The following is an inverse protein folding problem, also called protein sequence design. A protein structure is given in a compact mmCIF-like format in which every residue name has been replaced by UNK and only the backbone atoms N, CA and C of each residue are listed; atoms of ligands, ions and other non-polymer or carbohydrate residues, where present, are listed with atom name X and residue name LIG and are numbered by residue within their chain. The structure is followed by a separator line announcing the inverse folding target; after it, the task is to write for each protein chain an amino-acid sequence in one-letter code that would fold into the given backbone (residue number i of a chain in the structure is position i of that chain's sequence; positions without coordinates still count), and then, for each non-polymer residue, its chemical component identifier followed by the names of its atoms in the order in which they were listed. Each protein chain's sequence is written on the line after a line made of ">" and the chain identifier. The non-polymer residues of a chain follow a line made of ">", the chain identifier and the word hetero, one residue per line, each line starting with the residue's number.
data_IF_154366935154
#
_entry.id   IF_154366935154
#
_cell.length_a   1.000
_cell.length_b   1.000
_cell.length_c   1.000
_cell.angle_alpha   90.00
_cell.angle_beta   90.00
_cell.angle_gamma   90.00
#
_symmetry.space_group_name_H-M   'P 1'
#
loop_
_entity.id
_entity.type
_entity.pdbx_description
1 polymer ?
#
# COMPACT_ATOMS: atom_id res chain seq x y z
N UNK A 1 2.40 18.33 -13.33
CA UNK A 1 1.72 17.45 -13.06
C UNK A 1 1.04 17.21 -12.12
N UNK A 2 -0.14 16.45 -11.42
CA UNK A 2 -1.29 16.25 -10.89
C UNK A 2 -0.32 15.27 -9.50
N UNK A 3 -0.33 15.47 -8.29
CA UNK A 3 0.08 14.67 -7.37
C UNK A 3 -0.68 13.36 -7.33
N UNK A 4 -0.26 12.58 -6.83
CA UNK A 4 -0.65 10.90 -6.97
C UNK A 4 -2.59 11.19 -5.90
N UNK A 5 -3.67 11.20 -6.28
CA UNK A 5 -4.36 10.77 -5.45
C UNK A 5 -4.69 9.87 -4.19
N UNK A 6 -3.35 9.30 -4.59
CA UNK A 6 -3.57 7.92 -3.65
C UNK A 6 -2.29 7.04 -3.78
N UNK A 7 -1.66 6.62 -2.39
CA UNK A 7 -0.11 6.44 -2.56
C UNK A 7 -0.16 5.36 -1.14
N UNK A 8 0.74 4.76 -1.92
CA UNK A 8 0.73 2.86 -1.17
C UNK A 8 1.97 3.18 -0.93
N UNK A 9 1.77 1.96 0.81
CA UNK A 9 3.25 2.06 1.73
C UNK A 9 3.41 1.22 1.78
N UNK A 10 4.68 0.31 1.86
CA UNK A 10 4.63 -1.18 2.36
C UNK A 10 5.50 -1.00 2.74
N UNK A 11 5.86 -1.39 4.22
CA UNK A 11 6.71 -1.56 5.51
C UNK A 11 7.17 -2.89 5.43
N UNK A 12 8.86 -2.97 4.93
CA UNK A 12 9.69 -4.17 4.79
C UNK A 12 8.67 -5.22 4.16
N UNK A 13 8.40 -5.51 3.12
CA UNK A 13 7.98 -6.31 2.32
C UNK A 13 9.30 -7.43 2.07
N UNK A 14 8.98 -8.21 1.76
CA UNK A 14 9.69 -9.64 2.01
C UNK A 14 9.73 -10.18 0.64
N UNK A 15 8.26 -10.70 0.22
CA UNK A 15 8.32 -11.73 -0.93
C UNK A 15 8.35 -10.91 -2.64
N UNK A 16 9.06 -10.97 -3.19
CA UNK A 16 9.33 -10.12 -4.72
C UNK A 16 8.25 -10.22 -5.40
N UNK A 17 7.57 -11.34 -5.58
CA UNK A 17 6.30 -11.49 -6.28
C UNK A 17 5.17 -10.54 -5.86
N UNK A 18 4.99 -10.28 -4.45
CA UNK A 18 3.95 -9.42 -4.32
C UNK A 18 4.18 -7.78 -4.41
N UNK A 19 5.30 -7.50 -4.18
CA UNK A 19 6.12 -6.24 -4.44
C UNK A 19 5.87 -6.00 -6.25
N UNK A 20 6.07 -7.15 -7.02
CA UNK A 20 6.12 -6.84 -8.43
C UNK A 20 4.44 -6.83 -9.01
N UNK A 21 4.44 -7.18 -8.15
CA UNK A 21 2.12 -6.88 -8.66
C UNK A 21 1.44 -6.18 -8.25
N UNK A 22 1.97 -5.33 -6.44
CA UNK A 22 1.83 -3.78 -6.39
C UNK A 22 2.53 -2.98 -7.73
N UNK A 23 3.63 -3.58 -7.81
CA UNK A 23 4.69 -2.10 -8.53
C UNK A 23 3.30 -1.81 -10.04
N UNK A 24 2.99 -3.19 -10.41
CA UNK A 24 1.66 -2.97 -11.31
C UNK A 24 0.60 -2.70 -11.73
N UNK A 25 0.31 -2.85 -10.39
CA UNK A 25 -1.09 -2.23 -9.48
C UNK A 25 -1.07 -0.66 -9.60
N UNK A 26 -0.03 -0.21 -8.71
CA UNK A 26 0.03 1.00 -8.88
C UNK A 26 0.17 1.80 -10.21
N UNK A 27 1.16 1.55 -11.46
CA UNK A 27 1.05 1.87 -12.69
C UNK A 27 -0.19 2.07 -13.26
N UNK A 28 -0.91 0.97 -12.80
CA UNK A 28 -2.97 0.88 -13.66
C UNK A 28 -3.54 1.68 -13.57
N UNK A 29 -3.33 2.10 -12.10
CA UNK A 29 -4.41 3.23 -11.12
C UNK A 29 -4.26 4.65 -11.20
N UNK A 30 -2.91 4.93 -11.31
CA UNK A 30 -2.29 5.89 -10.85
C UNK A 30 -1.95 6.34 -9.74
N UNK A 31 -1.78 5.55 -8.57
CA UNK A 31 -1.57 5.26 -7.21
C UNK A 31 0.43 5.51 -7.08
N UNK A 32 0.99 5.76 -6.30
CA UNK A 32 2.30 6.19 -6.03
C UNK A 32 2.81 4.97 -5.20
N UNK A 33 4.19 4.42 -5.68
CA UNK A 33 4.46 3.53 -4.38
C UNK A 33 5.48 3.62 -3.52
N UNK A 34 5.36 3.71 -2.72
CA UNK A 34 6.52 3.86 -1.57
C UNK A 34 6.87 2.65 -0.83
N UNK A 35 8.35 2.42 -0.33
CA UNK A 35 8.83 1.08 0.15
C UNK A 35 9.43 1.43 1.79
N UNK A 36 9.28 0.71 2.33
CA UNK A 36 9.95 1.15 3.64
C UNK A 36 11.43 0.16 3.90
N UNK A 37 12.28 0.41 4.27
CA UNK A 37 13.75 -0.90 4.30
C UNK A 37 13.61 -0.77 5.71
N UNK A 38 14.30 -1.74 5.78
CA UNK A 38 15.02 -2.72 5.21
C UNK A 38 13.98 -3.99 3.99
N UNK A 39 14.46 -4.07 2.74
CA UNK A 39 13.77 -5.40 2.08
C UNK A 39 13.99 -6.58 2.26
N UNK A 40 13.44 -7.47 2.30
CA UNK A 40 13.95 -9.12 2.23
C UNK A 40 14.49 -9.59 0.95
N UNK A 41 14.72 -8.55 0.01
CA UNK A 41 15.18 -8.96 -1.33
C UNK A 41 15.81 -7.17 -2.08
N UNK A 42 16.15 -7.60 -3.53
CA UNK A 42 16.98 -6.43 -3.88
C UNK A 42 15.62 -6.13 -5.09
N UNK A 43 15.84 -4.95 -4.90
CA UNK A 43 14.48 -4.51 -5.87
C UNK A 43 15.34 -4.68 -7.45
N UNK A 44 15.73 -5.10 -8.08
CA UNK A 44 16.56 -5.62 -9.24
C UNK A 44 16.68 -6.96 -9.65
N UNK A 45 15.98 -7.96 -8.24
CA UNK A 45 15.64 -9.56 -8.23
C UNK A 45 14.93 -10.09 -9.46
N UNK A 46 15.70 -10.95 -9.85
CA UNK A 46 14.95 -11.67 -11.00
C UNK A 46 13.49 -12.19 -10.81
N UNK A 47 13.20 -12.29 -9.70
CA UNK A 47 11.48 -12.48 -9.31
C UNK A 47 10.86 -11.75 -9.67
N UNK A 48 11.13 -10.40 -9.26
CA UNK A 48 10.58 -8.87 -9.14
C UNK A 48 10.28 -8.69 -10.92
N UNK A 49 11.33 -8.95 -11.35
CA UNK A 49 11.28 -8.66 -13.37
C UNK A 49 10.94 -9.69 -13.84
N UNK A 50 10.25 -11.04 -13.42
CA UNK A 50 9.37 -11.73 -14.46
C UNK A 50 8.12 -11.38 -13.85
N UNK A 51 7.33 -10.56 -12.94
CA UNK A 51 6.28 -9.90 -13.19
C UNK A 51 5.91 -9.35 -14.62
N UNK A 52 6.94 -8.97 -15.25
CA UNK A 52 7.01 -8.84 -16.70
C UNK A 52 6.45 -6.92 -16.82
N UNK A 53 6.93 -6.72 -15.58
CA UNK A 53 7.62 -4.91 -15.72
C UNK A 53 8.75 -4.33 -16.69
N UNK A 54 8.04 -2.92 -17.04
CA UNK A 54 9.02 -2.48 -17.71
C UNK A 54 9.72 -1.34 -16.72
N UNK A 55 10.42 -0.71 -17.69
CA UNK A 55 11.30 0.55 -16.50
C UNK A 55 10.46 1.88 -16.15
N UNK A 56 9.23 2.05 -16.99
CA UNK A 56 8.35 3.04 -16.15
C UNK A 56 8.34 2.91 -15.46
N UNK A 57 7.36 1.25 -15.07
CA UNK A 57 6.60 1.27 -13.83
C UNK A 57 7.46 1.06 -12.53
N UNK A 58 9.14 0.90 -12.42
CA UNK A 58 9.63 0.77 -11.73
C UNK A 58 10.29 2.67 -11.53
N UNK A 59 10.04 3.16 -12.07
CA UNK A 59 10.35 5.02 -12.04
C UNK A 59 9.86 5.23 -11.03
N UNK A 60 8.51 4.98 -10.99
CA UNK A 60 7.40 5.63 -9.76
C UNK A 60 8.08 4.90 -8.44
N UNK A 61 9.04 4.25 -8.22
CA UNK A 61 8.78 3.22 -6.78
C UNK A 61 9.91 4.50 -6.27
N UNK A 62 9.59 4.95 -4.87
CA UNK A 62 10.45 5.63 -3.86
C UNK A 62 10.94 4.75 -2.66
N UNK A 63 12.08 4.50 -2.33
CA UNK A 63 12.20 4.12 -0.88
C UNK A 63 12.58 4.48 0.25
N UNK A 64 12.62 4.50 1.48
CA UNK A 64 12.82 5.30 2.48
C UNK A 64 13.20 4.40 3.47
N UNK A 65 14.00 5.22 4.80
CA UNK A 65 15.20 3.99 5.41
C UNK A 65 13.89 3.79 6.91
N UNK A 66 12.75 4.75 6.98
CA UNK A 66 11.87 4.10 7.78
C UNK A 66 10.44 4.76 7.86
N UNK A 67 9.49 3.89 8.23
CA UNK A 67 8.04 4.86 8.06
C UNK A 67 7.85 6.37 9.00
N UNK A 68 8.74 6.49 10.31
CA UNK A 68 9.25 7.76 10.55
C UNK A 68 9.61 8.91 9.49
N UNK A 69 10.47 8.59 8.83
CA UNK A 69 10.87 9.44 7.77
C UNK A 69 10.12 9.63 6.52
N UNK A 70 9.25 8.51 6.43
CA UNK A 70 8.02 8.73 5.53
C UNK A 70 7.47 10.02 5.68
N UNK A 71 6.86 9.85 7.19
CA UNK A 71 5.68 10.31 7.68
C UNK A 71 6.22 12.04 7.92
N UNK A 72 7.37 11.93 8.61
CA UNK A 72 8.01 13.27 8.79
C UNK A 72 8.03 13.84 7.40
N UNK A 73 8.28 13.68 5.91
CA UNK A 73 8.40 14.24 4.93
C UNK A 73 7.27 14.36 4.05
N UNK A 74 5.95 13.79 4.76
CA UNK A 74 4.64 14.50 4.53
C UNK A 74 3.44 14.46 5.35
N UNK A 75 3.75 15.22 6.07
CA UNK A 75 3.39 15.78 7.31
C UNK A 75 1.78 15.85 6.89
N UNK A 76 1.42 16.07 5.83
CA UNK A 76 0.10 16.74 5.34
C UNK A 76 -0.68 15.22 4.63
N UNK A 77 -0.50 14.42 4.84
CA UNK A 77 -0.80 12.99 4.13
C UNK A 77 -1.38 12.58 5.72
N UNK A 78 -2.43 11.90 5.38
CA UNK A 78 -3.41 10.99 5.86
C UNK A 78 -3.26 9.55 5.79
N UNK A 79 -2.66 8.97 7.08
CA UNK A 79 -2.01 7.67 7.01
C UNK A 79 -2.67 6.47 7.40
N UNK A 80 -3.31 5.95 6.65
CA UNK A 80 -4.54 4.68 7.39
C UNK A 80 -3.82 3.57 7.21
N UNK A 81 -3.58 2.96 8.34
CA UNK A 81 -2.96 1.29 8.42
C UNK A 81 -3.67 0.02 7.96
N UNK A 82 -3.30 -0.99 7.33
CA UNK A 82 -4.26 -1.79 6.82
C UNK A 82 -3.77 -3.32 7.25
N UNK A 83 -4.52 -3.72 8.74
CA UNK A 83 -4.07 -4.92 9.20
C UNK A 83 -5.08 -5.65 9.74
N UNK A 84 -5.09 -6.72 10.34
CA UNK A 84 -6.14 -8.12 10.48
C UNK A 84 -6.57 -7.57 11.85
N UNK A 85 -5.85 -6.61 13.11
CA UNK A 85 -6.25 -6.07 14.06
C UNK A 85 -7.09 -4.62 14.26
N UNK A 86 -7.81 -4.22 12.33
CA UNK A 86 -8.03 -3.36 12.46
C UNK A 86 -9.71 -3.32 13.46
N UNK A 87 -10.21 -2.17 13.57
CA UNK A 87 -11.32 -2.07 13.95
C UNK A 87 -12.69 -1.72 13.14
N UNK A 88 -12.39 -1.11 12.01
CA UNK A 88 -13.31 -0.54 10.99
C UNK A 88 -12.61 -1.18 9.87
N UNK A 89 -13.95 -1.65 9.18
CA UNK A 89 -13.93 -2.68 7.87
C UNK A 89 -12.97 -1.15 7.03
N UNK A 90 -12.44 -2.06 5.80
CA UNK A 90 -11.80 -0.86 5.00
C UNK A 90 -12.89 -0.02 4.05
N UNK A 91 -14.03 -0.67 3.81
CA UNK A 91 -15.53 -0.15 3.26
C UNK A 91 -16.11 0.89 3.89
N UNK A 92 -15.72 0.97 5.36
CA UNK A 92 -16.39 1.52 6.05
C UNK A 92 -16.26 2.88 6.70
N UNK A 93 -14.61 3.35 6.09
CA UNK A 93 -13.92 4.70 6.03
C UNK A 93 -13.83 5.67 4.68
N UNK A 94 -14.07 7.04 5.08
CA UNK A 94 -14.11 7.82 3.92
C UNK A 94 -12.65 8.24 3.60
N UNK A 95 -12.49 7.78 2.57
CA UNK A 95 -10.66 7.73 2.21
C UNK A 95 -10.89 9.10 1.04
N UNK A 96 -9.46 9.64 0.92
CA UNK A 96 -9.69 11.53 0.68
C UNK A 96 -8.46 11.46 -0.05
N UNK A 97 -8.39 12.20 -1.10
CA UNK A 97 -7.38 12.09 -2.25
C UNK A 97 -6.00 12.62 -1.40
N UNK A 98 -4.69 11.73 -1.67
CA UNK A 98 -3.59 12.04 -0.69
C UNK A 98 -3.28 11.51 0.51
N UNK A 99 -4.58 10.59 0.42
CA UNK A 99 -4.08 9.25 1.71
C UNK A 99 -3.46 8.47 1.57
N UNK A 100 -2.41 8.04 2.76
CA UNK A 100 -1.36 7.11 2.18
C UNK A 100 -2.11 5.75 3.00
N UNK A 101 -1.74 4.49 2.14
CA UNK A 101 -2.54 3.52 2.65
C UNK A 101 -1.42 2.59 2.99
N UNK A 102 -1.21 2.24 4.18
CA UNK A 102 0.10 1.35 4.71
C UNK A 102 -0.15 0.26 5.23
N UNK A 103 1.31 -0.75 4.65
CA UNK A 103 0.72 -2.48 4.70
C UNK A 103 1.78 -2.64 5.67
N UNK A 104 1.75 -3.81 6.01
CA UNK A 104 3.16 -4.37 6.88
C UNK A 104 3.81 -5.49 6.06
N UNK A 105 4.33 -5.84 6.44
CA UNK A 105 5.39 -7.30 5.66
C UNK A 105 4.07 -8.23 5.26
N UNK A 106 4.36 -9.50 4.75
CA UNK A 106 3.90 -10.74 4.32
C UNK A 106 3.30 -11.46 5.77
N UNK A 107 4.51 -11.91 6.50
CA UNK A 107 4.85 -12.71 7.58
C UNK A 107 4.56 -11.91 8.97
N UNK A 108 4.78 -10.49 9.17
CA UNK A 108 4.54 -10.12 10.48
C UNK A 108 3.35 -8.92 11.02
N UNK A 109 3.32 -8.32 9.31
CA UNK A 109 2.51 -6.85 9.25
C UNK A 109 3.25 -5.96 10.07
N UNK A 110 2.45 -5.20 10.72
CA UNK A 110 2.91 -3.53 11.26
C UNK A 110 3.00 -3.98 12.68
N UNK A 111 4.55 -3.27 13.11
CA UNK A 111 4.54 -3.45 14.65
C UNK A 111 4.12 -3.16 15.14
N UNK A 112 3.96 -2.99 16.82
CA UNK A 112 3.20 -2.48 17.64
C UNK A 112 3.32 -0.93 16.87
N UNK A 113 4.96 -0.90 17.42
CA UNK A 113 5.54 0.92 17.29
C UNK A 113 4.61 1.48 16.54
N UNK A 114 5.10 0.74 15.13
CA UNK A 114 4.23 1.43 13.56
C UNK A 114 2.90 1.48 13.74
N UNK A 115 2.12 0.25 14.59
CA UNK A 115 0.56 0.98 14.39
C UNK A 115 0.32 1.85 15.70
N UNK A 116 1.12 2.47 16.77
CA UNK A 116 1.01 3.44 17.64
C UNK A 116 1.47 5.25 16.83
N UNK A 117 1.61 4.84 15.68
CA UNK A 117 1.48 6.52 14.71
C UNK A 117 0.45 6.70 14.38
N UNK A 118 -1.29 5.87 13.84
CA UNK A 118 -1.45 5.61 13.26
C UNK A 118 -3.40 5.96 14.40
N UNK A 119 -4.28 6.69 14.04
CA UNK A 119 -5.03 6.85 14.86
C UNK A 119 -6.01 5.24 14.64
N UNK A 120 -6.58 5.42 16.39
CA UNK A 120 -7.62 3.57 15.94
C UNK A 120 -8.81 3.95 14.50
N UNK A 121 -8.91 4.65 14.77
CA UNK A 121 -10.37 4.77 13.45
C UNK A 121 -9.46 5.09 11.85
N UNK A 122 -8.11 4.80 11.54
CA UNK A 122 -7.65 4.76 10.74
C UNK A 122 -6.76 3.60 10.25
N UNK A 123 -7.29 2.65 11.47
CA UNK A 123 -6.76 0.97 11.10
C UNK A 123 -7.65 0.50 10.57
N UNK A 124 -7.85 0.06 9.82
CA UNK A 124 -8.77 -1.00 8.96
C UNK A 124 -8.63 -1.97 8.52
N UNK A 125 -9.25 -3.07 8.50
CA UNK A 125 -9.59 -4.60 8.30
C UNK A 125 -10.34 -5.06 6.55
N UNK A 126 -9.81 -5.78 5.90
CA UNK A 126 -10.36 -6.58 4.96
C UNK A 126 -11.25 -7.28 6.34
N UNK A 127 -12.33 -7.59 5.98
CA UNK A 127 -13.54 -8.54 6.08
C UNK A 127 -13.34 -9.63 5.86
N UNK A 128 -13.19 -11.19 6.35
CA UNK A 128 -12.46 -12.40 6.11
C UNK A 128 -13.75 -13.62 7.33
N UNK A 129 -13.80 -14.47 6.94
CA UNK A 129 -14.41 -15.58 7.51
C UNK A 129 -13.44 -15.81 8.80
N UNK A 130 -14.33 -16.47 9.61
CA UNK A 130 -13.60 -16.98 11.03
C UNK A 130 -12.33 -18.15 10.67
N UNK A 131 -11.71 -17.92 11.14
CA UNK A 131 -10.43 -19.09 11.16
C UNK A 131 -9.73 -18.69 9.56
N UNK A 132 -10.06 -17.78 9.15
CA UNK A 132 -9.22 -17.37 7.88
C UNK A 132 -7.61 -16.93 8.23
N UNK A 133 -6.71 -17.81 7.15
CA UNK A 133 -5.43 -16.79 6.80
C UNK A 133 -5.43 -15.20 6.41
N UNK A 134 -4.80 -14.79 6.78
CA UNK A 134 -4.67 -13.42 6.31
C UNK A 134 -4.46 -13.39 4.61
N UNK A 135 -4.69 -12.11 3.97
CA UNK A 135 -5.05 -12.63 2.48
C UNK A 135 -3.60 -12.21 1.80
N UNK A 136 -3.00 -12.60 0.62
CA UNK A 136 -1.92 -12.57 0.04
C UNK A 136 -2.33 -10.71 -0.01
N UNK A 137 -0.52 -10.23 0.34
CA UNK A 137 -0.38 -8.94 0.31
C UNK A 137 -1.03 -7.75 -0.66
N UNK A 138 -0.50 -9.06 -2.13
CA UNK A 138 -0.65 -7.98 -2.92
C UNK A 138 -2.07 -7.90 -3.45
N UNK A 139 -2.92 -8.87 -3.33
CA UNK A 139 -4.16 -9.21 -3.24
C UNK A 139 -5.20 -8.06 -1.97
N UNK A 140 -4.22 -7.66 -1.20
CA UNK A 140 -5.28 -7.04 0.09
C UNK A 140 -4.72 -5.52 -0.24
N UNK A 141 -3.62 -5.45 -0.95
CA UNK A 141 -3.66 -3.62 -1.70
C UNK A 141 -4.39 -3.51 -3.07
N UNK A 142 -4.78 -4.90 -3.90
CA UNK A 142 -6.07 -4.58 -4.73
C UNK A 142 -7.02 -3.91 -4.37
N UNK A 143 -6.98 -4.62 -3.65
CA UNK A 143 -8.58 -4.43 -2.86
C UNK A 143 -8.68 -3.09 -1.99
N UNK A 144 -8.10 -2.76 -1.45
CA UNK A 144 -8.00 -1.86 -0.72
C UNK A 144 -7.88 -0.25 -1.93
N UNK A 145 -7.00 -0.23 -2.58
CA UNK A 145 -6.71 0.78 -3.50
C UNK A 145 -7.46 1.20 -4.34
N UNK A 146 -8.73 0.19 -4.90
CA UNK A 146 -9.66 0.45 -5.85
C UNK A 146 -10.75 0.44 -4.96
N UNK A 147 -11.21 0.00 -3.93
CA UNK A 147 -12.03 1.12 -3.02
C UNK A 147 -11.85 2.53 -2.39
N UNK A 148 -11.07 2.92 -2.63
CA UNK A 148 -10.32 4.16 -1.99
C UNK A 148 -10.85 4.73 -3.43
N UNK A 149 -9.88 4.32 -4.27
CA UNK A 149 -10.06 4.84 -6.01
C UNK A 149 -11.55 4.70 -6.20
N UNK A 150 -12.56 4.21 -6.19
CA UNK A 150 -14.04 4.20 -6.39
C UNK A 150 -14.57 5.60 -5.44
N UNK A 151 -14.37 5.39 -4.14
CA UNK A 151 -14.50 6.75 -3.61
C UNK A 151 -14.33 8.22 -3.91
N UNK A 152 -13.21 8.38 -4.67
CA UNK A 152 -12.63 9.01 -5.87
C UNK A 152 -12.87 9.55 -6.84
N UNK A 153 -14.13 8.53 -7.26
CA UNK A 153 -14.79 8.43 -8.70
C UNK A 153 -13.86 7.97 -9.69
N UNK A 154 -12.71 7.21 -9.19
CA UNK A 154 -11.76 6.45 -10.45
C UNK A 154 -11.43 7.54 -11.43
N UNK A 155 -10.56 8.65 -10.64
CA UNK A 155 -10.04 9.71 -11.09
C UNK A 155 -9.10 9.77 -12.05
N UNK A 156 -8.89 9.83 -12.84
CA UNK A 156 -7.64 9.79 -13.81
C UNK A 156 -7.84 8.53 -15.13
N UNK A 157 -8.92 7.80 -14.32
CA UNK A 157 -9.22 6.43 -15.34
C UNK A 157 -9.76 6.52 -16.70
N UNK A 158 -9.27 5.87 -17.49
CA UNK A 158 -9.71 5.90 -19.10
C UNK A 158 -11.01 5.85 -19.11
N UNK A 159 -12.02 6.45 -20.50
CA UNK A 159 -13.70 6.11 -20.44
C UNK A 159 -13.68 4.73 -21.25
N UNK A 160 -14.93 4.14 -20.51
CA UNK A 160 -15.03 2.92 -20.85
C UNK A 160 -15.35 2.84 -22.85
#
# INVERSE_FOLDING_TARGET
>A
MSESALHIVLCQPEIPPNTGNIIRLCANTGASLHVIEPLGFEMDDKRLLRAGLDYHEFANVRTWDSLPSYVDAHEDRRLIAVETCGEVAHSDIIYQSGDSLVFGSETKGLSPELLALFDVSHIVRLPMLPGSRSLNLSNAVAVVLYEAWRQLDYGGSAAP
#
